data_IF_445537174376
#
_entry.id   IF_445537174376
#
_cell.length_a   1.000
_cell.length_b   1.000
_cell.length_c   1.000
_cell.angle_alpha   90.00
_cell.angle_beta   90.00
_cell.angle_gamma   90.00
#
_symmetry.space_group_name_H-M   'P 1'
#
loop_
_entity.id
_entity.type
_entity.pdbx_description
1 polymer ?
#
# COMPACT_ATOMS: atom_id res chain seq x y z
N UNK A 1 10.41 9.97 -9.83
CA UNK A 1 9.23 8.98 -9.73
C UNK A 1 7.94 10.19 -8.59
N UNK A 2 6.35 10.31 -8.96
CA UNK A 2 5.80 10.81 -8.21
C UNK A 2 5.03 10.18 -7.07
N UNK A 3 4.42 9.26 -7.56
CA UNK A 3 3.56 8.43 -6.75
C UNK A 3 3.47 6.68 -7.40
N UNK A 4 3.06 5.71 -6.61
CA UNK A 4 2.59 4.85 -6.87
C UNK A 4 1.13 4.39 -7.12
N UNK A 5 0.41 4.33 -7.74
CA UNK A 5 -1.00 3.81 -7.67
C UNK A 5 -1.37 2.36 -7.09
N UNK A 6 -2.20 2.25 -5.82
CA UNK A 6 -2.51 1.01 -5.58
C UNK A 6 -4.37 0.88 -5.25
N UNK A 7 -4.42 0.15 -6.37
CA UNK A 7 -6.02 -0.21 -5.99
C UNK A 7 -6.88 -1.29 -5.15
N UNK A 8 -7.54 -0.66 -3.96
CA UNK A 8 -8.32 -1.46 -2.76
C UNK A 8 -9.42 -1.96 -2.78
N UNK A 9 -9.97 -2.38 -2.03
CA UNK A 9 -11.56 -2.49 -2.15
C UNK A 9 -11.96 -1.91 -1.16
N UNK A 10 -11.50 -1.35 -0.05
CA UNK A 10 -11.83 -0.65 0.95
C UNK A 10 -10.91 0.51 1.66
N UNK A 11 -11.09 1.62 0.95
CA UNK A 11 -10.25 2.54 1.17
C UNK A 11 -10.04 3.30 2.42
N UNK A 12 -11.31 3.51 2.88
CA UNK A 12 -11.19 3.62 4.62
C UNK A 12 -10.13 2.76 5.00
N UNK A 13 -10.33 1.74 4.81
CA UNK A 13 -8.98 0.59 5.76
C UNK A 13 -7.96 0.54 5.18
N UNK A 14 -7.75 0.73 4.11
CA UNK A 14 -6.43 1.01 3.56
C UNK A 14 -5.72 2.08 4.02
N UNK A 15 -6.33 3.06 4.20
CA UNK A 15 -5.63 4.83 5.23
C UNK A 15 -5.50 4.04 6.38
N UNK A 16 -6.33 3.46 7.08
CA UNK A 16 -6.15 3.70 8.21
C UNK A 16 -4.80 2.57 8.23
N UNK A 17 -4.77 1.49 7.88
CA UNK A 17 -3.45 0.77 7.51
C UNK A 17 -2.43 1.65 7.39
N UNK A 18 -2.52 2.37 6.40
CA UNK A 18 -1.07 3.13 6.30
C UNK A 18 -0.53 4.29 7.05
N UNK A 19 -1.73 5.10 7.89
CA UNK A 19 -1.57 5.84 8.87
C UNK A 19 -1.20 4.84 10.16
N UNK A 20 -1.82 4.00 10.44
CA UNK A 20 -1.05 2.74 11.78
C UNK A 20 0.50 2.26 10.83
N UNK A 21 1.02 2.49 10.05
CA UNK A 21 1.98 2.35 9.32
C UNK A 21 3.17 3.45 9.64
N UNK A 22 2.58 4.71 9.70
CA UNK A 22 3.38 5.85 10.07
C UNK A 22 2.90 7.11 8.73
N UNK A 23 2.11 6.78 7.92
CA UNK A 23 1.94 7.81 6.72
C UNK A 23 1.22 9.06 7.30
N UNK A 24 1.31 9.89 6.39
CA UNK A 24 0.00 11.04 6.43
C UNK A 24 -1.18 10.96 5.31
N UNK A 25 -2.35 11.11 5.76
CA UNK A 25 -3.39 11.19 5.02
C UNK A 25 -4.04 12.58 4.28
N UNK A 26 -3.93 12.29 3.17
CA UNK A 26 -4.66 13.51 2.61
C UNK A 26 -6.15 13.08 2.33
N UNK A 27 -6.81 14.88 2.03
CA UNK A 27 -8.05 14.65 1.41
C UNK A 27 -9.03 13.06 0.53
N UNK A 28 -9.45 12.71 0.55
CA UNK A 28 -10.39 11.63 -0.12
C UNK A 28 -10.94 12.34 -1.40
N UNK A 29 -10.67 12.12 -2.55
CA UNK A 29 -11.39 13.04 -3.54
C UNK A 29 -12.01 11.88 -4.70
N UNK A 30 -13.49 12.45 -5.11
CA UNK A 30 -13.63 11.62 -6.36
C UNK A 30 -13.65 11.88 -7.58
N UNK A 31 -13.07 11.09 -8.39
CA UNK A 31 -12.59 11.27 -9.48
C UNK A 31 -13.68 10.20 -11.15
N UNK A 32 -14.54 11.34 -11.85
CA UNK A 32 -14.61 10.48 -12.70
C UNK A 32 -14.47 11.74 -14.08
N UNK A 33 -15.39 11.12 -14.76
CA UNK A 33 -15.45 12.18 -16.48
C UNK A 33 -14.81 11.52 -17.41
N UNK A 34 -15.81 11.55 -19.04
CA UNK A 34 -15.37 10.93 -20.27
C UNK A 34 -13.98 11.04 -20.55
N UNK A 35 -13.08 12.30 -19.86
CA UNK A 35 -11.07 12.08 -20.06
C UNK A 35 -10.48 11.05 -19.71
N UNK A 36 -11.12 10.42 -18.15
CA UNK A 36 -10.76 9.73 -16.81
C UNK A 36 -10.77 8.62 -18.06
N UNK A 37 -11.70 8.51 -18.01
CA UNK A 37 -12.40 7.05 -18.95
C UNK A 37 -11.60 6.89 -20.31
N UNK A 38 -11.18 7.90 -21.28
CA UNK A 38 -10.38 7.61 -22.33
C UNK A 38 -8.68 7.61 -21.97
N UNK A 39 -8.70 8.03 -20.56
CA UNK A 39 -7.12 7.75 -20.10
C UNK A 39 -6.62 6.75 -19.83
N UNK A 40 -7.98 6.34 -19.23
CA UNK A 40 -7.36 4.46 -18.68
C UNK A 40 -8.22 3.85 -19.04
N UNK A 41 -8.86 3.95 -20.29
CA UNK A 41 -9.18 2.97 -21.47
C UNK A 41 -10.15 2.09 -20.45
N UNK A 42 -11.54 2.50 -19.68
CA UNK A 42 -12.62 2.07 -18.80
C UNK A 42 -13.32 2.61 -18.99
N UNK A 43 -14.67 2.14 -19.70
CA UNK A 43 -16.01 2.82 -20.06
C UNK A 43 -16.52 3.42 -18.36
N UNK A 44 -17.08 4.59 -18.30
CA UNK A 44 -17.96 4.61 -16.83
C UNK A 44 -16.53 4.97 -15.29
N UNK A 45 -15.96 5.01 -16.19
CA UNK A 45 -14.50 5.27 -14.27
C UNK A 45 -15.26 6.35 -13.31
N UNK A 46 -15.22 5.93 -12.22
CA UNK A 46 -15.59 6.52 -10.77
C UNK A 46 -14.79 5.99 -9.97
N UNK A 47 -14.69 6.74 -9.23
CA UNK A 47 -13.12 6.17 -8.17
C UNK A 47 -12.91 7.25 -7.40
N UNK A 48 -12.70 6.94 -5.98
CA UNK A 48 -12.77 7.63 -4.90
C UNK A 48 -10.87 7.45 -4.53
N UNK A 49 -9.86 8.31 -4.71
CA UNK A 49 -8.64 8.00 -4.04
C UNK A 49 -8.26 9.34 -2.99
N UNK A 50 -7.27 8.81 -2.37
CA UNK A 50 -6.60 9.55 -1.30
C UNK A 50 -5.09 9.21 -1.29
N UNK A 51 -4.23 9.83 -1.36
CA UNK A 51 -2.77 10.45 -1.28
C UNK A 51 -2.30 9.57 0.27
N UNK A 52 -1.59 9.01 0.29
CA UNK A 52 -1.07 9.02 1.94
C UNK A 52 0.40 9.08 1.40
N UNK A 53 1.12 9.79 2.42
CA UNK A 53 2.81 10.12 1.75
C UNK A 53 3.80 9.84 3.68
N UNK A 54 4.62 9.25 3.23
CA UNK A 54 5.92 9.64 4.92
C UNK A 54 6.05 10.71 5.08
N UNK A 55 6.16 11.02 6.36
CA UNK A 55 6.56 12.68 7.31
C UNK A 55 7.34 12.98 5.97
N UNK A 56 8.59 12.70 6.03
CA UNK A 56 9.32 13.57 5.35
C UNK A 56 8.91 13.94 3.52
N UNK A 57 8.02 13.23 3.36
CA UNK A 57 7.22 14.00 1.96
C UNK A 57 7.97 13.48 1.13
N UNK A 58 8.89 12.03 0.78
CA UNK A 58 9.66 11.58 -0.11
C UNK A 58 8.76 10.30 -0.93
N UNK A 59 8.04 9.87 0.00
CA UNK A 59 7.36 8.59 -0.35
C UNK A 59 5.91 8.87 -0.55
N UNK A 60 4.99 8.81 -1.79
CA UNK A 60 3.53 8.94 -1.45
C UNK A 60 3.09 7.84 -2.26
N UNK A 61 2.08 7.28 -1.83
CA UNK A 61 0.88 6.27 -2.57
C UNK A 61 -0.40 6.54 -2.70
N UNK A 62 -0.98 6.66 -3.97
CA UNK A 62 -2.51 7.06 -4.19
C UNK A 62 -3.12 5.74 -3.65
N UNK A 63 -3.87 5.58 -2.77
CA UNK A 63 -4.84 5.22 -2.57
C UNK A 63 -6.09 4.94 -3.19
N UNK A 64 -6.65 3.94 -4.14
CA UNK A 64 -7.69 4.06 -5.17
C UNK A 64 -8.91 2.81 -5.32
N UNK A 65 -10.17 3.29 -4.91
CA UNK A 65 -11.10 2.56 -4.77
C UNK A 65 -12.27 2.48 -5.84
N UNK A 66 -12.01 1.73 -6.91
CA UNK A 66 -12.88 1.68 -8.03
C UNK A 66 -14.49 1.72 -7.45
N UNK A 67 -15.73 2.55 -7.47
CA UNK A 67 -17.01 2.53 -7.40
C UNK A 67 -17.75 1.64 -8.92
N UNK A 68 -17.28 2.08 -10.27
CA UNK A 68 -17.27 1.80 -11.71
C UNK A 68 -16.10 1.74 -12.63
N UNK A 69 -16.15 1.16 -13.31
CA UNK A 69 -16.95 -0.21 -13.40
C UNK A 69 -16.54 -1.58 -12.16
N UNK A 70 -16.58 -2.31 -12.23
CA UNK A 70 -16.36 -3.15 -11.02
C UNK A 70 -14.92 -3.98 -11.73
N UNK A 71 -14.34 -4.55 -10.96
CA UNK A 71 -13.38 -5.68 -11.41
C UNK A 71 -13.67 -6.85 -11.39
N UNK A 72 -13.71 -7.84 -12.78
CA UNK A 72 -14.22 -8.82 -12.95
C UNK A 72 -13.45 -9.87 -13.05
N UNK A 73 -12.10 -9.64 -12.79
CA UNK A 73 -10.87 -10.97 -13.21
C UNK A 73 -10.47 -11.27 -12.04
N UNK A 74 -9.78 -12.29 -12.01
CA UNK A 74 -8.98 -13.11 -10.89
C UNK A 74 -8.33 -12.29 -9.88
N UNK A 75 -8.86 -12.95 -8.50
CA UNK A 75 -7.74 -12.11 -7.70
C UNK A 75 -6.76 -13.42 -7.14
N UNK A 76 -5.05 -13.10 -6.91
CA UNK A 76 -4.26 -13.87 -6.66
C UNK A 76 -3.39 -13.06 -5.82
N UNK A 77 -3.13 -13.97 -4.61
CA UNK A 77 -1.87 -13.37 -3.85
C UNK A 77 -0.43 -14.44 -4.33
N UNK A 78 -0.10 -13.05 -5.03
CA UNK A 78 1.32 -13.64 -5.59
C UNK A 78 2.34 -13.77 -4.71
N UNK A 79 3.27 -14.60 -4.96
CA UNK A 79 4.52 -14.27 -4.08
C UNK A 79 5.83 -13.50 -4.44
N UNK A 80 6.21 -13.34 -3.35
CA UNK A 80 7.46 -11.82 -3.57
C UNK A 80 8.27 -11.95 -4.79
N UNK A 81 8.57 -13.39 -5.49
CA UNK A 81 9.45 -13.71 -6.35
C UNK A 81 8.59 -13.36 -8.03
N UNK A 82 7.42 -13.48 -7.96
CA UNK A 82 6.13 -12.99 -9.21
C UNK A 82 7.17 -11.88 -10.14
N UNK A 83 6.85 -11.82 -11.00
CA UNK A 83 7.29 -10.69 -11.88
C UNK A 83 6.43 -9.26 -11.91
N UNK A 84 6.84 -8.33 -12.23
CA UNK A 84 6.27 -7.42 -11.26
C UNK A 84 6.45 -6.28 -10.43
N UNK A 85 5.86 -5.02 -10.76
CA UNK A 85 6.30 -4.20 -8.83
C UNK A 85 5.41 -5.18 -7.87
N UNK A 86 5.90 -5.83 -7.16
CA UNK A 86 6.00 -6.26 -6.08
C UNK A 86 5.84 -6.33 -4.89
N UNK A 87 6.75 -4.99 -4.14
CA UNK A 87 6.57 -5.09 -3.12
C UNK A 87 7.01 -3.08 -3.19
N UNK A 88 7.12 -2.34 -1.86
CA UNK A 88 7.29 -1.13 -1.76
C UNK A 88 7.85 -1.09 0.03
N UNK A 89 8.55 -0.34 0.26
CA UNK A 89 9.63 -0.74 1.52
C UNK A 89 9.46 0.50 2.21
N UNK A 90 9.16 0.72 3.52
CA UNK A 90 9.27 1.72 4.23
C UNK A 90 10.19 1.34 5.47
N UNK A 91 11.34 2.13 5.74
CA UNK A 91 12.15 2.36 6.76
C UNK A 91 11.58 2.66 7.80
N UNK A 92 11.68 2.22 8.71
CA UNK A 92 10.79 2.94 10.31
C UNK A 92 11.99 2.70 11.18
N UNK A 93 11.78 2.96 12.60
CA UNK A 93 12.71 3.43 13.90
C UNK A 93 12.48 2.36 14.76
N UNK A 94 11.21 1.61 14.43
CA UNK A 94 10.88 0.69 15.63
C UNK A 94 10.00 -0.18 14.63
N UNK A 95 10.80 -1.66 14.48
CA UNK A 95 9.73 -2.38 13.43
C UNK A 95 9.06 -3.45 14.29
N UNK A 96 9.28 -3.39 15.67
CA UNK A 96 8.12 -4.26 16.39
C UNK A 96 7.09 -3.51 17.01
N UNK A 97 7.20 -2.13 17.14
CA UNK A 97 6.10 -1.35 16.87
C UNK A 97 5.60 -1.11 16.07
N UNK A 98 5.60 -0.85 15.02
CA UNK A 98 4.77 -0.60 13.32
C UNK A 98 4.35 -2.09 13.20
N UNK A 99 4.70 -2.93 13.52
CA UNK A 99 4.20 -4.58 13.02
C UNK A 99 3.40 -4.93 13.83
N UNK A 100 3.53 -4.65 15.38
CA UNK A 100 2.31 -4.67 16.26
C UNK A 100 1.08 -3.78 15.85
N UNK A 101 1.11 -2.68 15.75
CA UNK A 101 0.22 -1.84 15.29
C UNK A 101 -0.82 -2.40 14.02
N UNK A 102 0.04 -2.38 12.96
CA UNK A 102 -0.65 -2.54 11.33
C UNK A 102 -1.15 -4.22 11.83
N UNK A 103 -0.90 -5.22 12.38
CA UNK A 103 -1.41 -6.09 12.88
C UNK A 103 -3.09 -5.98 13.41
N UNK A 104 -3.15 -5.04 13.67
CA UNK A 104 -4.50 -4.57 14.33
C UNK A 104 -5.50 -4.20 13.01
N UNK A 105 -4.50 -4.18 12.08
CA UNK A 105 -5.45 -3.39 10.84
C UNK A 105 -5.13 -4.74 9.45
N UNK A 106 -5.38 -6.16 9.83
CA UNK A 106 -5.23 -7.24 9.16
C UNK A 106 -4.14 -7.40 8.68
N UNK A 107 -2.46 -6.79 8.69
CA UNK A 107 -1.35 -6.90 8.23
C UNK A 107 -1.09 -8.28 8.73
N UNK A 108 -0.38 -9.24 7.80
CA UNK A 108 0.17 -10.54 8.15
C UNK A 108 1.34 -11.00 7.43
N UNK A 109 2.05 -11.25 8.60
CA UNK A 109 3.76 -11.64 7.49
C UNK A 109 3.71 -12.98 6.67
N UNK A 110 4.83 -12.80 5.39
CA UNK A 110 4.47 -13.41 4.90
C UNK A 110 5.31 -14.17 5.05
N UNK A 111 6.57 -13.98 5.53
CA UNK A 111 7.62 -14.73 6.29
C UNK A 111 8.19 -14.88 7.84
N UNK A 112 9.28 -14.71 7.53
CA UNK A 112 9.56 -14.21 9.62
C UNK A 112 10.65 -12.56 9.42
N UNK A 113 10.05 -12.13 10.24
CA UNK A 113 11.06 -10.92 11.15
C UNK A 113 12.58 -11.78 11.15
N UNK A 114 13.46 -10.79 10.17
CA UNK A 114 15.22 -11.30 10.77
C UNK A 114 15.69 -10.17 10.66
N UNK A 115 16.74 -10.62 11.21
CA UNK A 115 18.16 -9.51 11.63
C UNK A 115 19.26 -10.05 10.61
N UNK A 116 19.32 -9.03 9.38
CA UNK A 116 20.42 -9.00 8.14
C UNK A 116 21.56 -8.66 8.91
N UNK A 117 22.52 -9.62 9.28
CA UNK A 117 23.72 -9.25 9.62
C UNK A 117 24.11 -8.09 10.48
N UNK A 118 23.09 -8.00 11.10
CA UNK A 118 22.82 -6.88 12.40
C UNK A 118 23.10 -5.39 11.83
N UNK A 119 23.04 -5.13 10.68
CA UNK A 119 22.86 -4.26 10.00
C UNK A 119 21.12 -3.55 9.60
N UNK A 120 20.69 -4.24 9.34
CA UNK A 120 18.67 -4.00 9.12
C UNK A 120 18.36 -5.44 9.50
N UNK A 121 16.51 -5.06 10.17
CA UNK A 121 15.78 -5.84 11.03
C UNK A 121 14.99 -5.85 9.52
N UNK A 122 14.16 -6.66 9.22
CA UNK A 122 13.52 -6.66 8.12
C UNK A 122 12.42 -7.68 8.09
N UNK A 123 11.14 -7.44 7.47
CA UNK A 123 10.03 -8.53 7.32
C UNK A 123 9.02 -7.69 6.50
N UNK A 124 9.01 -8.92 6.03
CA UNK A 124 7.44 -8.59 4.31
C UNK A 124 6.19 -8.97 5.01
N UNK A 125 5.11 -7.99 4.96
CA UNK A 125 3.62 -8.49 5.08
C UNK A 125 2.87 -8.10 4.14
N UNK A 126 1.64 -8.92 3.91
CA UNK A 126 0.87 -8.40 3.52
C UNK A 126 -0.43 -7.34 3.70
N UNK A 127 -0.79 -6.64 3.37
CA UNK A 127 -1.76 -5.42 3.56
C UNK A 127 -2.80 -5.05 2.77
N UNK A 128 -3.07 -4.20 2.74
CA UNK A 128 -4.70 -4.24 1.99
C UNK A 128 -4.47 -4.03 0.54
N UNK A 129 -5.39 -5.10 -0.36
CA UNK A 129 -5.84 -5.68 -1.32
C UNK A 129 -4.38 -6.77 -1.51
N UNK A 130 -3.84 -7.43 -0.82
CA UNK A 130 -2.93 -8.04 -0.68
C UNK A 130 -1.20 -7.52 -1.18
N UNK A 131 -1.16 -6.39 -0.93
CA UNK A 131 0.04 -6.00 -1.45
C UNK A 131 1.42 -5.99 -0.62
N UNK A 132 2.67 -6.57 -1.04
CA UNK A 132 3.09 -6.63 -0.03
C UNK A 132 4.15 -5.26 0.31
N UNK A 133 4.26 -5.89 1.45
CA UNK A 133 5.03 -4.27 2.28
C UNK A 133 6.32 -4.93 2.77
N UNK A 134 7.60 -4.29 2.26
CA UNK A 134 8.49 -4.79 3.37
C UNK A 134 9.19 -3.30 4.81
N UNK A 135 9.20 -3.75 5.60
CA UNK A 135 9.56 -3.06 6.50
C UNK A 135 10.58 -2.72 6.68
N UNK A 136 11.54 -1.82 7.58
CA UNK A 136 13.21 -2.20 7.71
C UNK A 136 13.79 -1.39 8.47
N UNK A 137 14.09 -2.08 9.67
CA UNK A 137 14.37 -1.42 10.42
C UNK A 137 16.05 -0.99 10.64
N UNK A 138 16.67 -0.01 10.33
CA UNK A 138 18.29 0.45 10.61
C UNK A 138 18.83 -0.06 11.86
N UNK A 139 19.53 -0.73 11.94
CA UNK A 139 20.32 -1.31 13.35
C UNK A 139 22.06 -0.37 13.50
N UNK A 140 22.28 -0.53 12.25
CA UNK A 140 23.77 -0.13 12.27
C UNK A 140 24.11 1.45 12.05
#
# INVERSE_FOLDING_TARGET
>A
MDHIGVVVDDLAAAIEFFVALGLEAQDRQLVEGESVDRMMSLGGARFERAFVRTPDGHGWLELVEFHSPPYTGERSLEPSNAPGIRYVTFVVDDLDAVLSDIREHGAELVGEVQNYENIDKLCFIRGPAGIIVELAERLG
#
